data_IF_479658079133
#
_entry.id   IF_479658079133
#
_cell.length_a   1.000
_cell.length_b   1.000
_cell.length_c   1.000
_cell.angle_alpha   90.00
_cell.angle_beta   90.00
_cell.angle_gamma   90.00
#
_symmetry.space_group_name_H-M   'P 1'
#
loop_
_entity.id
_entity.type
_entity.pdbx_description
1 polymer ?
#
# COMPACT_ATOMS: atom_id res chain seq x y z
N UNK A 1 -17.26 11.58 -2.14
CA UNK A 1 -16.71 11.76 -1.25
C UNK A 1 -15.22 12.09 -1.46
N UNK A 2 -14.61 12.69 -2.50
CA UNK A 2 -13.43 13.36 -3.06
C UNK A 2 -12.82 13.85 -2.19
N UNK A 3 -11.41 13.42 -2.13
CA UNK A 3 -10.68 13.41 -0.53
C UNK A 3 -9.73 14.15 -0.64
N UNK A 4 -9.45 15.89 -1.58
CA UNK A 4 -8.46 16.31 -1.99
C UNK A 4 -9.12 17.37 -3.01
N UNK A 5 -8.48 17.01 -3.69
CA UNK A 5 -8.23 17.55 -5.10
C UNK A 5 -9.32 17.19 -6.34
N UNK A 6 -9.97 16.00 -5.83
CA UNK A 6 -10.72 15.45 -7.20
C UNK A 6 -10.19 14.85 -8.26
N UNK A 7 -9.17 14.63 -8.41
CA UNK A 7 -7.89 14.44 -9.48
C UNK A 7 -6.86 13.50 -8.90
N UNK A 8 -5.97 13.39 -10.20
CA UNK A 8 -4.98 12.74 -10.05
C UNK A 8 -3.81 13.95 -9.50
N UNK A 9 -2.76 13.22 -8.32
CA UNK A 9 -2.12 14.24 -7.48
C UNK A 9 -0.91 14.48 -8.66
N UNK A 10 -0.82 16.02 -8.98
CA UNK A 10 -0.18 16.08 -10.68
C UNK A 10 1.63 15.82 -9.94
N UNK A 11 2.03 15.37 -8.66
CA UNK A 11 3.50 15.32 -8.63
C UNK A 11 3.39 13.54 -7.93
N UNK A 12 2.61 13.27 -8.49
CA UNK A 12 2.27 11.88 -8.03
C UNK A 12 3.06 10.96 -9.26
N UNK A 13 3.76 9.81 -9.29
CA UNK A 13 4.13 8.74 -10.31
C UNK A 13 3.50 7.68 -10.47
N UNK A 14 3.00 6.95 -9.71
CA UNK A 14 1.99 5.38 -10.03
C UNK A 14 0.50 5.74 -9.31
N UNK A 15 -0.11 4.76 -9.73
CA UNK A 15 -1.65 4.84 -9.26
C UNK A 15 -1.72 3.01 -8.35
N UNK A 16 -2.05 3.39 -7.63
CA UNK A 16 -2.82 2.50 -7.08
C UNK A 16 -4.26 1.31 -7.59
N UNK A 17 -4.73 0.05 -7.70
CA UNK A 17 -5.93 -0.12 -7.74
C UNK A 17 -6.12 -1.12 -6.58
N UNK A 18 -7.27 -1.35 -6.28
CA UNK A 18 -7.51 -2.54 -4.94
C UNK A 18 -8.53 -3.36 -5.97
N UNK A 19 -8.69 -5.06 -5.69
CA UNK A 19 -9.22 -5.73 -5.98
C UNK A 19 -10.47 -6.30 -4.87
N UNK A 20 -11.56 -6.86 -5.11
CA UNK A 20 -12.23 -7.06 -3.90
C UNK A 20 -11.57 -8.61 -3.10
N UNK A 21 -12.04 -8.55 -2.27
CA UNK A 21 -11.58 -9.85 -1.11
C UNK A 21 -12.20 -11.16 -1.15
N UNK A 22 -13.52 -10.70 -1.90
CA UNK A 22 -14.36 -11.67 -2.56
C UNK A 22 -14.32 -12.53 -3.70
N UNK A 23 -12.94 -11.95 -4.46
CA UNK A 23 -12.34 -12.18 -5.73
C UNK A 23 -10.93 -12.95 -5.20
N UNK A 24 -10.02 -12.90 -4.28
CA UNK A 24 -9.10 -13.31 -3.62
C UNK A 24 -9.47 -14.62 -3.29
N UNK A 25 -8.52 -15.40 -3.95
CA UNK A 25 -8.37 -16.95 -3.36
C UNK A 25 -6.42 -16.77 -2.58
N UNK A 26 -6.87 -17.82 -1.97
CA UNK A 26 -5.77 -17.63 -0.96
C UNK A 26 -4.24 -18.17 -1.73
N UNK A 27 -4.41 -18.56 -2.50
CA UNK A 27 -3.41 -19.26 -3.91
C UNK A 27 -3.06 -18.10 -4.31
N UNK A 28 -3.15 -17.00 -4.54
CA UNK A 28 -3.02 -16.10 -5.64
C UNK A 28 -1.61 -15.31 -4.57
N UNK A 29 -1.80 -15.56 -3.19
CA UNK A 29 -0.66 -15.12 -2.24
C UNK A 29 0.78 -15.95 -2.54
N UNK A 30 0.64 -17.16 -2.82
CA UNK A 30 1.54 -17.76 -2.98
C UNK A 30 2.03 -17.81 -4.59
N UNK A 31 1.03 -17.51 -5.59
CA UNK A 31 1.56 -17.57 -6.98
C UNK A 31 2.08 -16.25 -7.36
N UNK A 32 1.38 -14.87 -6.06
CA UNK A 32 2.16 -13.51 -6.30
C UNK A 32 3.89 -13.80 -5.82
N UNK A 33 3.76 -14.25 -5.14
CA UNK A 33 5.11 -14.48 -3.87
C UNK A 33 5.92 -15.46 -4.87
N UNK A 34 5.99 -16.04 -5.99
CA UNK A 34 6.82 -16.70 -6.64
C UNK A 34 7.37 -15.91 -7.97
N UNK A 35 7.10 -14.98 -8.08
CA UNK A 35 6.87 -14.24 -9.19
C UNK A 35 7.41 -12.42 -8.37
N UNK A 36 7.93 -12.64 -7.20
CA UNK A 36 8.80 -11.24 -6.59
C UNK A 36 7.80 -10.30 -6.32
N UNK A 37 6.20 -10.86 -5.74
CA UNK A 37 5.17 -9.71 -5.27
C UNK A 37 4.50 -10.66 -4.03
N UNK A 38 5.69 -10.66 -3.05
CA UNK A 38 4.91 -10.54 -1.76
C UNK A 38 3.68 -10.12 -1.06
N UNK A 39 2.95 -10.29 -0.30
CA UNK A 39 1.80 -10.10 0.34
C UNK A 39 2.37 -9.50 1.73
N UNK A 40 2.73 -7.69 1.35
CA UNK A 40 2.92 -7.33 2.08
C UNK A 40 2.44 -6.66 3.63
N UNK A 41 0.83 -6.30 3.52
CA UNK A 41 -0.06 -6.36 4.31
C UNK A 41 -1.30 -6.89 4.05
N UNK A 42 -2.14 -6.76 5.16
CA UNK A 42 -3.68 -7.56 5.12
C UNK A 42 -3.89 -6.91 5.99
N UNK A 43 -5.36 -6.13 5.55
CA UNK A 43 -6.24 -5.32 6.64
C UNK A 43 -7.35 -5.39 6.41
N UNK A 44 -7.89 -5.69 7.93
CA UNK A 44 -9.44 -5.94 7.95
C UNK A 44 -10.37 -5.59 7.49
N UNK A 45 -11.46 -6.12 7.14
CA UNK A 45 -12.87 -6.31 6.57
C UNK A 45 -13.43 -4.97 6.75
N UNK A 46 -13.66 -3.78 5.83
CA UNK A 46 -14.64 -2.75 6.01
C UNK A 46 -15.49 -2.40 4.56
N UNK A 47 -15.96 -1.40 4.86
CA UNK A 47 -17.72 -1.26 4.33
C UNK A 47 -17.01 -0.08 3.32
N UNK A 48 -17.68 -0.89 1.72
CA UNK A 48 -17.61 0.21 0.97
C UNK A 48 -18.54 1.44 0.15
N UNK A 49 -18.00 2.95 0.00
CA UNK A 49 -19.19 4.00 0.13
C UNK A 49 -18.61 4.62 -1.31
N UNK A 50 -19.83 5.15 -2.02
CA UNK A 50 -19.70 5.61 -3.22
C UNK A 50 -18.58 6.74 -3.38
N UNK A 51 -17.64 6.93 -3.99
CA UNK A 51 -17.63 8.37 -4.36
C UNK A 51 -16.94 8.94 -6.16
N UNK A 52 -16.68 9.85 -6.41
CA UNK A 52 -16.58 10.57 -7.45
C UNK A 52 -15.31 11.10 -7.70
N UNK A 53 -14.14 10.63 -8.99
CA UNK A 53 -13.51 11.18 -9.27
C UNK A 53 -12.88 11.54 -11.12
N UNK A 54 -12.57 12.11 -11.00
CA UNK A 54 -12.65 12.81 -12.88
C UNK A 54 -13.93 12.49 -13.21
N UNK A 55 -15.21 12.26 -12.74
CA UNK A 55 -16.36 12.12 -12.72
C UNK A 55 -16.70 10.30 -12.94
N UNK A 56 -15.61 9.44 -12.59
CA UNK A 56 -16.27 8.34 -12.44
C UNK A 56 -16.83 7.99 -11.66
N UNK A 57 -17.78 7.34 -10.85
CA UNK A 57 -17.67 6.63 -9.63
C UNK A 57 -17.18 5.59 -9.12
N UNK A 58 -16.32 5.55 -7.92
CA UNK A 58 -15.42 4.47 -7.37
C UNK A 58 -15.98 4.41 -5.93
N UNK A 59 -15.05 2.77 -5.40
CA UNK A 59 -15.40 2.55 -4.30
C UNK A 59 -14.30 2.87 -3.77
N UNK A 60 -14.86 3.48 -2.10
CA UNK A 60 -13.59 3.89 -1.23
C UNK A 60 -14.21 3.18 -0.08
N UNK A 61 -13.02 2.91 1.12
CA UNK A 61 -13.62 2.84 2.33
C UNK A 61 -14.48 3.35 2.81
N UNK A 62 -15.49 2.98 3.77
CA UNK A 62 -16.36 4.29 4.42
C UNK A 62 -15.91 5.31 5.20
N UNK A 63 -15.04 4.28 6.21
CA UNK A 63 -14.44 5.32 7.11
C UNK A 63 -12.82 5.80 6.46
N UNK A 64 -12.75 6.30 5.34
CA UNK A 64 -11.75 6.84 4.43
C UNK A 64 -10.92 7.59 5.06
N UNK A 65 -11.51 8.60 6.04
CA UNK A 65 -10.61 9.92 6.23
C UNK A 65 -9.61 8.82 7.84
N UNK A 66 -10.18 8.30 8.72
CA UNK A 66 -9.65 7.60 9.63
C UNK A 66 -8.55 6.67 8.91
N UNK A 67 -8.29 5.70 7.85
CA UNK A 67 -7.21 5.38 6.93
C UNK A 67 -6.22 6.22 6.63
N UNK A 68 -7.01 7.35 6.20
CA UNK A 68 -5.66 8.06 5.74
C UNK A 68 -4.85 8.86 6.61
N UNK A 69 -5.50 9.32 7.83
CA UNK A 69 -4.86 9.90 9.06
C UNK A 69 -3.71 8.93 9.46
N UNK A 70 -4.31 7.68 9.86
CA UNK A 70 -3.28 6.52 10.17
C UNK A 70 -1.94 6.65 9.22
N UNK A 71 -2.43 6.68 8.09
CA UNK A 71 -1.26 6.67 6.92
C UNK A 71 -0.26 7.39 6.64
N UNK A 72 -1.12 8.98 7.01
CA UNK A 72 -0.02 10.14 6.38
C UNK A 72 -0.36 11.40 7.78
N UNK A 73 -1.02 10.93 8.95
CA UNK A 73 -1.21 12.19 9.78
C UNK A 73 -2.22 13.12 9.86
N UNK A 74 -2.79 13.42 10.44
CA UNK A 74 -4.11 14.18 11.02
C UNK A 74 -4.00 15.55 9.64
N UNK A 75 -2.74 16.27 9.86
CA UNK A 75 -2.49 17.13 8.15
C UNK A 75 -2.29 16.74 7.04
N UNK A 76 -2.54 15.51 6.49
CA UNK A 76 -2.88 15.04 5.40
C UNK A 76 -3.35 16.03 4.24
N UNK A 77 -3.95 16.88 4.60
CA UNK A 77 -4.72 17.54 3.65
C UNK A 77 -3.93 18.72 3.01
N UNK A 78 -2.42 18.81 3.62
CA UNK A 78 -1.15 19.66 3.57
C UNK A 78 -0.56 19.03 2.70
N UNK A 79 -0.64 19.73 0.97
CA UNK A 79 0.21 19.36 -0.05
C UNK A 79 1.76 19.00 0.69
N UNK A 80 2.38 17.60 0.47
CA UNK A 80 3.85 17.48 1.31
C UNK A 80 4.30 17.06 -0.59
N UNK A 81 4.98 17.87 -1.23
CA UNK A 81 5.61 17.37 -2.44
C UNK A 81 6.90 16.80 -2.44
N UNK A 82 7.45 16.28 -1.51
CA UNK A 82 8.43 15.23 -1.40
C UNK A 82 8.20 14.54 -0.26
N UNK A 83 7.93 13.37 -0.61
CA UNK A 83 7.27 12.28 0.18
C UNK A 83 8.26 10.56 -0.08
N UNK A 84 8.44 10.58 1.35
CA UNK A 84 9.23 8.94 0.65
C UNK A 84 8.21 7.99 1.34
N UNK A 85 7.64 7.11 0.59
CA UNK A 85 6.96 6.01 1.06
C UNK A 85 6.74 5.18 2.63
N UNK A 86 8.57 5.10 2.03
CA UNK A 86 8.80 4.23 3.52
C UNK A 86 9.33 4.78 4.78
N UNK A 87 9.17 6.22 4.42
CA UNK A 87 9.60 6.91 5.59
C UNK A 87 9.20 8.04 6.15
N UNK A 88 8.50 9.06 5.42
CA UNK A 88 8.11 9.63 5.81
C UNK A 88 6.24 9.67 6.48
N UNK A 89 5.60 8.23 6.61
CA UNK A 89 4.58 7.58 7.41
C UNK A 89 4.40 8.27 9.03
N UNK A 90 4.01 8.30 9.60
CA UNK A 90 4.15 8.94 10.74
C UNK A 90 4.32 7.39 11.75
N UNK A 91 3.75 6.63 11.35
CA UNK A 91 3.44 5.43 11.77
C UNK A 91 4.73 4.11 11.06
N UNK A 92 5.42 4.44 10.16
CA UNK A 92 6.89 3.95 10.56
C UNK A 92 8.29 4.04 11.32
N UNK A 93 8.40 3.06 12.14
CA UNK A 93 9.62 3.11 12.68
C UNK A 93 10.74 2.23 12.33
N UNK A 94 11.53 2.62 12.96
CA UNK A 94 12.72 1.78 12.66
C UNK A 94 12.99 0.19 12.61
N UNK A 95 13.15 -0.81 12.38
CA UNK A 95 13.29 -2.18 12.57
C UNK A 95 14.41 -2.64 12.78
N UNK A 96 15.46 -1.57 13.04
CA UNK A 96 16.89 -2.25 13.04
C UNK A 96 17.04 -2.95 11.45
N UNK A 97 18.45 -3.37 12.11
CA UNK A 97 19.02 -4.60 10.78
C UNK A 97 19.49 -5.64 11.47
N UNK A 98 19.30 -7.01 10.88
CA UNK A 98 19.74 -8.17 11.31
C UNK A 98 21.53 -8.45 11.11
N UNK A 99 21.99 -8.84 12.56
CA UNK A 99 23.40 -8.82 12.60
C UNK A 99 23.73 -9.59 11.01
N UNK A 100 25.35 -9.26 10.78
CA UNK A 100 25.78 -10.14 9.52
C UNK A 100 25.95 -11.67 9.93
N UNK A 101 26.40 -12.05 11.47
CA UNK A 101 26.00 -12.99 11.43
C UNK A 101 24.81 -13.97 11.07
N UNK A 102 23.89 -13.16 10.97
CA UNK A 102 22.39 -13.54 11.15
C UNK A 102 22.08 -13.63 9.87
N UNK A 103 22.49 -13.07 8.98
CA UNK A 103 22.36 -13.21 7.49
C UNK A 103 21.92 -14.64 6.76
N UNK A 104 22.69 -15.15 6.85
CA UNK A 104 22.80 -16.67 6.18
C UNK A 104 21.27 -17.45 6.49
N UNK A 105 20.57 -17.01 7.70
CA UNK A 105 19.94 -17.63 8.35
C UNK A 105 18.21 -16.97 7.90
N UNK A 106 18.62 -15.63 7.60
CA UNK A 106 17.38 -14.93 7.35
C UNK A 106 17.01 -14.89 5.77
N UNK A 107 17.99 -14.13 5.12
CA UNK A 107 17.97 -14.02 3.87
C UNK A 107 17.80 -15.34 2.94
N UNK A 108 17.23 -15.31 2.09
CA UNK A 108 17.40 -16.28 0.97
C UNK A 108 17.43 -16.23 -0.39
N UNK A 109 18.12 -16.56 -0.69
CA UNK A 109 18.77 -16.18 -1.96
C UNK A 109 18.27 -17.41 -3.18
N UNK A 110 17.29 -17.06 -4.14
CA UNK A 110 16.87 -18.08 -4.94
C UNK A 110 17.60 -17.93 -6.42
N UNK A 111 18.18 -19.11 -6.66
CA UNK A 111 18.94 -18.93 -8.10
C UNK A 111 17.85 -18.10 -9.32
N UNK A 112 18.56 -17.42 -10.30
CA UNK A 112 18.01 -17.19 -11.08
C UNK A 112 17.94 -18.22 -12.52
N UNK A 113 16.67 -18.61 -12.92
CA UNK A 113 16.86 -19.70 -14.16
C UNK A 113 17.85 -19.56 -15.36
N UNK A 114 17.63 -20.79 -14.89
CA UNK A 114 18.96 -21.21 -16.32
C UNK A 114 18.23 -20.55 -17.48
N UNK A 115 18.61 -19.27 -18.46
CA UNK A 115 18.29 -18.76 -19.73
C UNK A 115 18.56 -19.96 -20.95
#
# INVERSE_FOLDING_TARGET
>A
MCLRQCDVIPYTTDVDIGIFIRDYKPDMVSLFSTHDLPLTHLFGKFQLCWTEFLDLKLRVPCETERYIEANYGASWFTPLKKWDWKASPPNVEENGAWPVEEWPQVIQLFPLPDS
#
